data_IF_037525594189
#
_entry.id   IF_037525594189
#
_cell.length_a   1.000
_cell.length_b   1.000
_cell.length_c   1.000
_cell.angle_alpha   90.00
_cell.angle_beta   90.00
_cell.angle_gamma   90.00
#
_symmetry.space_group_name_H-M   'P 1'
#
loop_
_entity.id
_entity.type
_entity.pdbx_description
1 polymer ?
#
# COMPACT_ATOMS: atom_id res chain seq x y z
N UNK A 1 -9.43 23.93 -7.18
CA UNK A 1 -10.72 23.68 -6.82
C UNK A 1 -10.51 23.30 -5.48
N UNK A 2 -9.99 22.56 -4.96
CA UNK A 2 -9.45 22.52 -3.25
C UNK A 2 -9.29 23.53 -3.19
N UNK A 3 -8.09 24.68 -3.49
CA UNK A 3 -8.10 25.83 -2.83
C UNK A 3 -8.72 26.72 -2.96
N UNK A 4 -9.94 26.55 -3.45
CA UNK A 4 -11.06 27.71 -3.05
C UNK A 4 -12.04 27.03 -2.51
N UNK A 5 -12.40 25.96 -1.79
CA UNK A 5 -13.61 25.14 -1.14
C UNK A 5 -13.39 25.53 0.19
N UNK A 6 -14.04 26.01 0.86
CA UNK A 6 -14.35 26.70 2.37
C UNK A 6 -15.15 25.59 3.08
N UNK A 7 -15.89 25.52 2.74
CA UNK A 7 -17.09 24.63 3.44
C UNK A 7 -17.03 23.10 3.34
N UNK A 8 -17.47 22.60 2.10
CA UNK A 8 -17.47 21.33 2.26
C UNK A 8 -17.40 20.75 0.76
N UNK A 9 -16.74 19.19 0.66
CA UNK A 9 -15.88 18.51 -0.54
C UNK A 9 -17.28 17.26 -0.45
N UNK A 10 -17.62 16.86 -1.32
CA UNK A 10 -18.98 15.71 -1.81
C UNK A 10 -18.37 14.62 -2.46
N UNK A 11 -17.91 13.73 -2.67
CA UNK A 11 -17.37 12.44 -3.42
C UNK A 11 -18.08 11.22 -3.61
N UNK A 12 -18.85 10.89 -5.00
CA UNK A 12 -18.95 9.48 -5.19
C UNK A 12 -17.75 9.19 -6.17
N UNK A 13 -17.24 7.95 -5.89
CA UNK A 13 -16.49 7.13 -6.81
C UNK A 13 -16.30 5.82 -6.42
N UNK A 14 -16.60 4.60 -7.22
CA UNK A 14 -16.41 3.32 -6.39
C UNK A 14 -14.89 3.18 -6.48
N UNK A 15 -13.87 3.44 -7.23
CA UNK A 15 -12.81 3.29 -6.90
C UNK A 15 -11.85 4.41 -6.34
N UNK A 16 -10.91 4.22 -5.13
CA UNK A 16 -10.38 5.06 -4.51
C UNK A 16 -8.82 4.35 -4.65
N UNK A 17 -7.91 5.06 -5.37
CA UNK A 17 -6.32 4.71 -5.09
C UNK A 17 -5.79 5.25 -3.90
N UNK A 18 -4.94 4.65 -3.01
CA UNK A 18 -4.23 5.06 -1.78
C UNK A 18 -3.43 6.58 -2.46
N UNK A 19 -2.92 6.97 -3.45
CA UNK A 19 -2.36 7.96 -3.70
C UNK A 19 -3.36 9.63 -3.79
N UNK A 20 -4.07 9.07 -4.62
CA UNK A 20 -5.21 10.03 -4.65
C UNK A 20 -5.89 10.27 -3.28
N UNK A 21 -6.68 9.30 -2.67
CA UNK A 21 -7.14 9.01 -0.86
C UNK A 21 -6.05 10.19 -0.03
N UNK A 22 -4.67 9.71 -0.14
CA UNK A 22 -3.56 10.58 0.44
C UNK A 22 -3.31 12.03 0.08
N UNK A 23 -3.47 12.10 -1.05
CA UNK A 23 -3.35 13.85 -1.76
C UNK A 23 -4.58 14.64 -0.66
N UNK A 24 -6.23 13.86 -0.85
CA UNK A 24 -6.95 14.63 -0.29
C UNK A 24 -7.02 15.00 1.20
N UNK A 25 -6.49 13.49 1.97
CA UNK A 25 -6.41 13.86 3.25
C UNK A 25 -5.23 14.42 3.62
N UNK A 26 -4.40 14.97 3.43
CA UNK A 26 -3.01 15.48 3.62
C UNK A 26 -3.33 17.19 3.19
N UNK A 27 -4.11 17.31 2.62
CA UNK A 27 -4.58 18.72 2.02
C UNK A 27 -5.95 18.61 3.34
N UNK A 28 -6.99 18.35 3.73
CA UNK A 28 -7.64 18.39 4.59
C UNK A 28 -7.14 18.86 6.11
N UNK A 29 -6.06 17.97 6.15
CA UNK A 29 -5.21 17.82 7.85
C UNK A 29 -4.64 19.64 7.73
N UNK A 30 -3.99 19.97 6.63
CA UNK A 30 -3.49 21.20 5.82
C UNK A 30 -4.39 22.50 6.47
N UNK A 31 -5.21 21.91 5.69
CA UNK A 31 -6.44 23.04 5.55
C UNK A 31 -6.92 23.43 6.76
N UNK A 32 -6.53 25.23 7.03
CA UNK A 32 -7.03 25.66 8.52
C UNK A 32 -8.71 26.17 8.56
N UNK A 33 -9.21 25.18 7.40
CA UNK A 33 -11.34 25.39 7.91
C UNK A 33 -11.25 24.03 8.37
N UNK A 34 -12.50 23.89 8.83
CA UNK A 34 -13.31 23.38 9.54
C UNK A 34 -14.56 23.07 7.95
N UNK A 35 -13.84 21.74 7.20
CA UNK A 35 -13.94 21.12 5.58
C UNK A 35 -15.11 19.63 5.99
N UNK A 36 -16.15 19.89 5.66
CA UNK A 36 -17.35 18.94 6.03
C UNK A 36 -16.95 17.85 4.56
N UNK A 37 -16.21 16.51 4.72
CA UNK A 37 -16.03 15.89 3.76
C UNK A 37 -16.60 14.93 3.95
N UNK A 38 -17.24 14.21 2.79
CA UNK A 38 -17.99 12.92 3.09
C UNK A 38 -17.75 12.56 1.19
N UNK A 39 -17.93 10.59 1.72
CA UNK A 39 -17.36 10.35 0.65
C UNK A 39 -18.49 8.41 0.13
N UNK A 40 -18.52 8.35 -0.89
CA UNK A 40 -19.50 7.61 -0.71
C UNK A 40 -18.59 6.74 -2.08
N UNK A 41 -18.50 5.14 -2.12
CA UNK A 41 -17.50 3.91 -2.27
C UNK A 41 -18.20 2.93 -2.16
N UNK A 42 -17.42 2.48 -3.39
CA UNK A 42 -17.80 0.45 -3.10
C UNK A 42 -16.67 -0.40 -1.76
N UNK A 43 -17.22 -0.84 -1.48
CA UNK A 43 -16.52 -1.61 -0.35
C UNK A 43 -16.83 -3.20 -0.29
N UNK A 44 -15.56 -3.69 -1.12
CA UNK A 44 -15.73 -5.26 -1.68
C UNK A 44 -14.75 -5.99 -1.29
N UNK A 45 -14.40 -6.71 -1.06
CA UNK A 45 -13.21 -7.72 -0.71
C UNK A 45 -12.09 -7.88 -1.80
N UNK A 46 -12.80 -8.46 -2.77
CA UNK A 46 -12.30 -8.83 -4.12
C UNK A 46 -11.34 -8.27 -4.58
N UNK A 47 -11.94 -6.23 -4.41
CA UNK A 47 -11.36 -5.41 -5.23
C UNK A 47 -10.33 -4.48 -4.68
N UNK A 48 -10.24 -4.89 -3.14
CA UNK A 48 -8.67 -5.12 -2.04
C UNK A 48 -8.17 -6.12 -2.38
N UNK A 49 -8.46 -7.01 -2.90
CA UNK A 49 -6.96 -8.23 -2.88
C UNK A 49 -6.61 -8.00 -4.17
N UNK A 50 -7.27 -7.94 -5.12
CA UNK A 50 -6.79 -7.31 -6.88
C UNK A 50 -6.04 -6.30 -6.63
N UNK A 51 -6.76 -5.37 -5.37
CA UNK A 51 -5.71 -3.46 -5.81
C UNK A 51 -6.45 -2.93 -6.76
N UNK A 52 -7.88 -2.75 -6.93
CA UNK A 52 -8.75 -2.42 -7.93
C UNK A 52 -9.04 -1.21 -7.00
N UNK A 53 -9.26 -1.09 -5.67
CA UNK A 53 -9.49 -0.24 -4.76
C UNK A 53 -8.76 -0.48 -3.62
N UNK A 54 -8.71 0.66 -2.37
CA UNK A 54 -7.43 0.70 -1.62
C UNK A 54 -7.94 0.69 -0.57
N UNK A 55 -7.65 0.10 0.18
CA UNK A 55 -8.35 -0.37 1.78
C UNK A 55 -7.27 0.64 2.81
N UNK A 56 -6.20 0.47 2.36
CA UNK A 56 -5.61 1.95 2.81
C UNK A 56 -5.74 3.02 3.00
N UNK A 57 -6.35 3.20 1.01
CA UNK A 57 -6.26 4.93 0.71
C UNK A 57 -7.95 4.88 1.70
N UNK A 58 -8.62 4.31 1.71
CA UNK A 58 -10.12 4.63 2.66
C UNK A 58 -9.60 4.43 4.35
N UNK A 59 -8.76 3.66 4.92
CA UNK A 59 -8.19 3.73 6.18
C UNK A 59 -7.62 5.30 6.34
N UNK A 60 -6.98 5.80 4.82
CA UNK A 60 -6.17 7.38 5.32
C UNK A 60 -7.21 8.33 5.43
N UNK A 61 -8.36 8.07 4.28
CA UNK A 61 -9.39 9.13 4.41
C UNK A 61 -9.65 9.42 5.99
N UNK A 62 -10.12 7.67 6.43
CA UNK A 62 -11.17 7.51 7.60
C UNK A 62 -10.02 8.04 8.54
N UNK A 63 -8.81 8.29 8.77
CA UNK A 63 -7.38 9.12 9.30
C UNK A 63 -7.94 10.38 9.40
N UNK A 64 -8.32 11.24 8.27
CA UNK A 64 -8.28 12.58 8.03
C UNK A 64 -9.52 13.18 8.48
N UNK A 65 -10.43 12.53 8.97
CA UNK A 65 -12.10 12.97 9.85
C UNK A 65 -12.67 12.71 8.27
N UNK A 66 -12.80 11.74 7.15
CA UNK A 66 -13.71 12.19 6.67
C UNK A 66 -14.77 10.52 6.71
N UNK A 67 -15.79 11.33 6.25
CA UNK A 67 -17.10 10.39 6.50
C UNK A 67 -17.36 9.62 5.16
N UNK A 68 -17.30 8.40 5.60
CA UNK A 68 -17.19 7.33 4.60
C UNK A 68 -18.45 6.24 4.55
N UNK A 69 -19.16 5.84 3.33
CA UNK A 69 -20.27 5.18 3.05
C UNK A 69 -19.81 4.23 2.27
N UNK A 70 -20.47 3.17 2.08
CA UNK A 70 -20.57 2.17 0.98
C UNK A 70 -21.83 1.88 0.27
N UNK A 71 -21.93 1.72 -0.85
CA UNK A 71 -22.43 1.29 -1.72
C UNK A 71 -22.59 0.35 -2.25
N UNK A 72 -23.27 -0.44 -2.90
CA UNK A 72 -23.19 -1.69 -3.88
C UNK A 72 -23.36 -0.92 -5.13
N UNK A 73 -22.80 -1.66 -6.20
CA UNK A 73 -22.87 -1.26 -7.49
C UNK A 73 -23.17 0.14 -7.81
N UNK A 74 -22.11 1.20 -7.22
CA UNK A 74 -22.18 2.69 -7.55
C UNK A 74 -20.73 2.76 -8.55
N UNK A 75 -21.30 3.44 -9.62
CA UNK A 75 -20.74 3.55 -10.94
C UNK A 75 -20.65 5.27 -10.93
N UNK A 76 -21.40 6.20 -10.04
CA UNK A 76 -21.60 7.42 -10.15
C UNK A 76 -19.62 8.22 -10.33
N UNK A 77 -19.48 8.89 -11.08
CA UNK A 77 -17.86 10.33 -10.60
C UNK A 77 -18.42 11.20 -10.28
N UNK A 78 -18.16 11.46 -9.09
CA UNK A 78 -18.92 13.27 -9.00
C UNK A 78 -18.60 13.82 -8.07
N UNK A 79 -17.81 14.79 -7.85
CA UNK A 79 -17.10 15.61 -7.05
C UNK A 79 -17.49 17.08 -6.85
N UNK A 80 -17.79 17.60 -5.79
CA UNK A 80 -18.62 18.61 -5.60
C UNK A 80 -17.56 19.33 -4.25
N UNK A 81 -17.90 20.69 -4.29
CA UNK A 81 -16.73 21.57 -4.17
C UNK A 81 -17.79 22.98 -3.46
N UNK A 82 -18.07 23.02 -2.01
CA UNK A 82 -18.58 23.81 -1.67
C UNK A 82 -20.30 23.74 -2.51
N UNK A 83 -21.16 24.17 -2.45
CA UNK A 83 -22.53 24.20 -3.23
C UNK A 83 -22.11 25.13 -4.57
N UNK A 84 -21.29 25.54 -5.00
CA UNK A 84 -20.80 26.32 -6.12
C UNK A 84 -20.01 25.60 -7.36
N UNK A 85 -19.37 24.65 -6.86
CA UNK A 85 -18.65 24.45 -8.14
C UNK A 85 -18.66 22.62 -8.08
N UNK A 86 -18.24 21.91 -9.09
CA UNK A 86 -18.53 20.49 -9.39
C UNK A 86 -17.57 19.73 -10.20
N UNK A 87 -17.18 18.46 -10.63
CA UNK A 87 -16.79 17.86 -11.19
C UNK A 87 -17.30 16.53 -11.54
N UNK A 88 -17.73 15.93 -13.03
CA UNK A 88 -18.53 14.93 -13.43
C UNK A 88 -18.03 14.10 -14.58
N UNK A 89 -17.80 13.10 -14.48
CA UNK A 89 -17.76 11.96 -15.81
C UNK A 89 -17.47 10.65 -15.58
N UNK A 90 -16.24 10.09 -16.50
CA UNK A 90 -15.81 9.00 -16.49
C UNK A 90 -14.47 8.27 -15.26
N UNK A 91 -14.39 9.67 -15.23
CA UNK A 91 -12.55 10.00 -14.33
C UNK A 91 -13.36 9.28 -12.65
N UNK A 92 -12.94 8.17 -12.21
CA UNK A 92 -12.50 7.77 -10.74
C UNK A 92 -11.55 8.52 -10.10
N UNK A 93 -11.90 7.91 -8.86
CA UNK A 93 -11.03 8.70 -7.66
C UNK A 93 -9.64 8.21 -7.62
N UNK A 94 -8.58 7.79 -8.68
CA UNK A 94 -7.92 7.15 -8.64
C UNK A 94 -6.71 8.51 -9.45
N UNK A 95 -5.52 8.29 -9.39
CA UNK A 95 -4.53 8.99 -9.86
C UNK A 95 -4.71 8.55 -11.72
N UNK A 96 -4.98 7.40 -12.21
CA UNK A 96 -5.53 6.93 -13.29
C UNK A 96 -6.75 7.68 -14.26
N UNK A 97 -7.47 8.11 -12.93
CA UNK A 97 -8.84 8.54 -13.47
C UNK A 97 -8.68 9.75 -13.96
N UNK A 98 -7.47 10.84 -12.97
CA UNK A 98 -7.38 12.14 -13.20
C UNK A 98 -6.42 12.53 -14.34
N UNK A 99 -5.32 11.39 -14.91
CA UNK A 99 -4.05 11.90 -15.59
C UNK A 99 -3.69 11.09 -16.22
N UNK A 100 -4.69 9.76 -16.38
CA UNK A 100 -4.00 9.27 -17.41
C UNK A 100 -5.17 8.30 -18.50
N UNK A 101 -5.96 8.17 -18.41
CA UNK A 101 -7.12 7.23 -18.81
C UNK A 101 -7.84 8.00 -19.65
N UNK A 102 -8.16 7.73 -21.01
CA UNK A 102 -8.79 8.16 -22.07
C UNK A 102 -10.41 9.08 -20.81
N UNK A 103 -10.36 9.57 -20.26
CA UNK A 103 -11.66 10.26 -19.74
C UNK A 103 -12.14 11.11 -20.14
N UNK A 104 -13.43 11.48 -20.34
CA UNK A 104 -14.21 12.52 -20.53
C UNK A 104 -14.99 13.00 -18.83
N UNK A 105 -14.88 14.37 -18.87
CA UNK A 105 -15.31 15.03 -17.77
C UNK A 105 -15.54 16.33 -18.44
N UNK A 106 -16.45 17.01 -17.23
CA UNK A 106 -17.31 18.47 -17.56
C UNK A 106 -16.78 18.88 -16.27
N UNK A 107 -16.12 19.93 -15.61
CA UNK A 107 -15.89 21.03 -14.61
C UNK A 107 -16.86 22.21 -14.78
N UNK A 108 -17.59 22.36 -13.82
CA UNK A 108 -18.58 23.61 -13.78
C UNK A 108 -18.11 24.14 -12.71
N UNK A 109 -17.88 25.54 -12.58
CA UNK A 109 -16.93 26.57 -11.54
C UNK A 109 -18.21 27.24 -11.74
N UNK A 110 -18.30 27.89 -10.30
CA UNK A 110 -19.36 28.94 -10.04
C UNK A 110 -20.96 28.95 -10.25
N UNK A 111 -20.99 27.68 -10.66
CA UNK A 111 -22.72 27.37 -11.23
C UNK A 111 -23.54 26.59 -10.22
N UNK A 112 -23.91 27.56 -9.14
CA UNK A 112 -24.50 27.08 -7.88
C UNK A 112 -26.09 26.36 -7.86
N UNK A 113 -26.63 26.77 -9.39
CA UNK A 113 -27.66 26.27 -9.50
C UNK A 113 -27.54 24.41 -9.68
N UNK A 114 -27.20 24.43 -10.62
CA UNK A 114 -26.87 23.28 -11.00
C UNK A 114 -26.15 22.27 -10.14
N UNK A 115 -24.75 22.88 -9.35
CA UNK A 115 -24.33 22.32 -8.12
C UNK A 115 -25.38 21.77 -7.18
N UNK A 116 -26.19 22.40 -6.83
CA UNK A 116 -27.08 22.46 -5.69
C UNK A 116 -27.82 21.15 -6.19
N UNK A 117 -28.29 21.02 -7.43
CA UNK A 117 -29.30 19.54 -7.69
C UNK A 117 -28.26 18.67 -7.74
N UNK A 118 -26.67 18.42 -7.85
CA UNK A 118 -26.12 17.55 -7.95
C UNK A 118 -25.47 17.16 -6.53
N UNK A 119 -25.79 18.03 -5.46
CA UNK A 119 -25.57 17.69 -4.03
C UNK A 119 -26.80 17.34 -3.72
N UNK A 120 -28.42 17.74 -3.87
CA UNK A 120 -29.41 17.09 -3.94
C UNK A 120 -29.39 15.48 -4.27
N UNK A 121 -28.98 15.19 -5.40
CA UNK A 121 -28.51 13.77 -5.87
C UNK A 121 -27.59 13.17 -4.92
N UNK A 122 -26.34 13.56 -4.02
CA UNK A 122 -25.83 13.15 -2.87
C UNK A 122 -26.28 12.84 -1.90
N UNK A 123 -26.69 13.83 -1.30
CA UNK A 123 -27.43 13.70 0.01
C UNK A 123 -28.77 12.59 -0.37
N UNK A 124 -29.67 12.52 -0.76
CA UNK A 124 -30.81 11.59 -1.34
C UNK A 124 -29.90 10.17 -1.44
N UNK A 125 -28.93 10.25 -2.16
CA UNK A 125 -28.67 8.61 -2.11
C UNK A 125 -28.11 7.94 -0.82
N UNK A 126 -27.10 9.66 -0.08
CA UNK A 126 -26.74 9.37 1.38
C UNK A 126 -28.00 8.72 2.64
N UNK A 127 -29.23 9.59 2.45
CA UNK A 127 -29.81 9.09 3.38
C UNK A 127 -30.45 8.16 2.84
N UNK A 128 -30.42 7.13 1.58
CA UNK A 128 -30.92 6.11 0.85
C UNK A 128 -30.01 4.78 1.71
N UNK A 129 -28.88 5.25 1.69
CA UNK A 129 -27.73 4.38 2.32
C UNK A 129 -27.94 4.38 3.76
N UNK A 130 -28.27 5.25 4.61
CA UNK A 130 -28.60 5.24 5.90
C UNK A 130 -29.55 4.32 6.64
N UNK A 131 -30.99 5.08 5.64
CA UNK A 131 -32.07 4.07 5.72
C UNK A 131 -31.65 2.46 5.80
N UNK A 132 -30.88 1.95 4.75
CA UNK A 132 -30.27 0.60 5.02
C UNK A 132 -29.53 -0.16 5.86
N UNK A 133 -29.42 0.26 6.97
CA UNK A 133 -28.16 0.11 8.16
C UNK A 133 -26.90 0.94 8.05
N UNK A 134 -27.30 1.73 7.56
CA UNK A 134 -25.96 3.23 7.72
C UNK A 134 -25.17 3.07 7.06
N UNK A 135 -24.37 1.76 6.98
CA UNK A 135 -23.05 1.38 5.76
C UNK A 135 -21.83 1.97 6.18
N UNK A 136 -21.58 3.16 7.38
CA UNK A 136 -20.82 3.80 7.20
C UNK A 136 -19.68 2.87 7.73
N UNK A 137 -18.58 3.10 6.70
CA UNK A 137 -16.99 2.58 7.22
C UNK A 137 -16.63 3.03 8.91
N UNK A 138 -16.57 2.04 9.90
CA UNK A 138 -16.29 2.62 10.79
C UNK A 138 -14.46 1.32 11.19
N UNK A 139 -14.58 2.00 12.42
CA UNK A 139 -12.48 1.42 12.58
C UNK A 139 -12.85 0.16 12.66
N UNK A 140 -13.90 0.11 13.57
CA UNK A 140 -14.41 -1.79 13.07
C UNK A 140 -14.43 -2.84 12.18
N UNK A 141 -15.46 -2.09 11.25
CA UNK A 141 -15.50 -2.47 9.86
C UNK A 141 -14.21 -2.71 9.19
N UNK A 142 -13.08 -1.22 9.42
CA UNK A 142 -11.64 -1.50 8.60
C UNK A 142 -10.79 -2.68 9.12
N UNK A 143 -10.63 -2.54 10.07
CA UNK A 143 -9.74 -3.77 11.52
C UNK A 143 -10.10 -5.11 10.58
N UNK A 144 -11.70 -5.67 11.00
CA UNK A 144 -11.85 -6.48 10.28
C UNK A 144 -11.49 -7.35 8.64
N UNK A 145 -11.99 -6.36 8.21
CA UNK A 145 -11.57 -6.02 6.74
C UNK A 145 -10.28 -6.85 6.33
N UNK A 146 -9.09 -5.70 6.68
CA UNK A 146 -7.39 -6.00 6.79
C UNK A 146 -7.07 -6.85 7.64
N UNK A 147 -7.89 -7.61 8.46
CA UNK A 147 -7.69 -9.06 8.77
C UNK A 147 -8.07 -9.95 7.80
N UNK A 148 -9.27 -9.87 6.94
CA UNK A 148 -9.27 -11.24 6.42
C UNK A 148 -8.69 -10.75 5.08
N UNK A 149 -8.26 -9.36 4.51
CA UNK A 149 -7.54 -9.27 3.08
C UNK A 149 -6.10 -9.84 3.31
N UNK A 150 -5.64 -9.27 4.55
CA UNK A 150 -4.05 -10.28 5.13
C UNK A 150 -4.11 -11.63 5.31
N UNK A 151 -5.08 -11.75 5.86
CA UNK A 151 -5.45 -13.15 5.79
C UNK A 151 -5.33 -14.30 4.47
N UNK A 152 -5.98 -13.74 3.66
CA UNK A 152 -5.72 -14.14 1.96
C UNK A 152 -5.09 -14.32 1.20
N UNK A 153 -4.12 -13.21 1.99
CA UNK A 153 -2.91 -12.82 1.11
C UNK A 153 -1.35 -13.63 1.52
N UNK A 154 -1.19 -13.68 2.88
CA UNK A 154 -0.56 -14.03 3.65
C UNK A 154 -0.41 -15.97 3.60
N UNK A 155 -0.79 -16.82 2.65
CA UNK A 155 -0.93 -17.63 2.51
C UNK A 155 -1.04 -18.81 3.48
N UNK A 156 -1.40 -18.21 4.53
CA UNK A 156 -1.61 -18.72 6.13
C UNK A 156 -2.99 -19.15 6.45
N UNK A 157 -4.09 -18.84 5.10
CA UNK A 157 -5.10 -19.83 4.71
C UNK A 157 -4.70 -21.56 3.94
N UNK A 158 -4.72 -21.81 4.98
CA UNK A 158 -4.65 -23.44 4.41
C UNK A 158 -6.22 -23.71 3.47
N UNK A 159 -5.97 -23.54 2.09
CA UNK A 159 -7.22 -24.34 1.31
C UNK A 159 -7.03 -25.91 1.99
N UNK A 160 -8.59 -25.78 2.02
CA UNK A 160 -8.91 -27.20 2.61
C UNK A 160 -9.07 -27.60 0.72
N UNK A 161 -8.54 -29.08 0.67
CA UNK A 161 -8.26 -29.31 -0.56
C UNK A 161 -9.74 -29.40 -1.28
N UNK A 162 -10.40 -29.30 -1.10
CA UNK A 162 -12.05 -29.27 -1.57
C UNK A 162 -12.45 -27.79 -1.93
N UNK A 163 -12.41 -26.77 -1.74
CA UNK A 163 -13.16 -25.69 -1.51
C UNK A 163 -12.82 -24.58 -2.98
N UNK A 164 -13.86 -24.76 -3.15
CA UNK A 164 -13.27 -23.92 -4.65
C UNK A 164 -13.23 -22.26 -4.33
N UNK A 165 -12.00 -21.55 -4.92
CA UNK A 165 -11.23 -20.75 -4.54
C UNK A 165 -12.26 -19.37 -4.64
N UNK A 166 -13.61 -19.73 -5.55
CA UNK A 166 -14.60 -18.30 -5.33
C UNK A 166 -15.50 -17.96 -4.28
N UNK A 167 -15.38 -19.30 -3.45
CA UNK A 167 -16.64 -19.12 -2.41
C UNK A 167 -16.16 -18.34 -1.43
N UNK A 168 -15.34 -17.94 -1.30
CA UNK A 168 -14.75 -17.30 0.17
C UNK A 168 -14.35 -15.37 -0.16
N UNK A 169 -14.54 -15.25 -1.29
CA UNK A 169 -14.26 -13.78 -1.74
C UNK A 169 -15.06 -12.45 -2.21
N UNK A 170 -16.21 -13.30 -3.04
CA UNK A 170 -17.20 -12.38 -3.23
C UNK A 170 -17.74 -11.71 -1.85
N UNK A 171 -16.95 -11.43 -1.31
CA UNK A 171 -18.00 -10.19 0.30
C UNK A 171 -17.69 -8.85 -0.28
N UNK A 172 -19.04 -8.98 -0.45
CA UNK A 172 -19.53 -7.23 -1.21
C UNK A 172 -20.37 -6.75 -0.18
N UNK A 173 -19.76 -5.69 0.88
CA UNK A 173 -20.12 -4.73 2.28
C UNK A 173 -20.87 -2.90 1.42
N UNK A 174 -21.70 -3.08 1.97
CA UNK A 174 -22.67 -2.10 1.63
C UNK A 174 -24.57 -1.67 1.34
N UNK A 175 -24.66 -0.61 1.54
CA UNK A 175 -25.84 -0.43 1.23
C UNK A 175 -26.52 -0.93 -0.90
N UNK A 176 -27.25 -1.89 -1.07
CA UNK A 176 -28.16 -2.01 -2.03
C UNK A 176 -29.41 -0.97 -2.04
N UNK A 177 -29.41 -0.25 -3.11
CA UNK A 177 -30.20 0.46 -3.27
C UNK A 177 -31.95 0.19 -4.40
N UNK A 178 -31.48 -0.68 -4.94
CA UNK A 178 -32.60 -0.98 -6.02
C UNK A 178 -32.17 -2.94 -5.65
N UNK A 179 -33.49 -3.27 -5.53
CA UNK A 179 -33.53 -4.95 -5.25
C UNK A 179 -33.76 -5.78 -6.75
N UNK A 180 -34.23 -5.51 -7.87
CA UNK A 180 -34.24 -5.52 -8.88
C UNK A 180 -32.93 -6.01 -9.46
N UNK A 181 -32.09 -5.34 -9.23
CA UNK A 181 -30.76 -5.86 -10.56
C UNK A 181 -30.08 -6.35 -9.10
N UNK A 182 -30.21 -6.27 -8.72
CA UNK A 182 -29.45 -7.64 -7.48
C UNK A 182 -30.09 -8.85 -7.80
N UNK A 183 -31.40 -8.95 -7.97
CA UNK A 183 -31.85 -10.44 -9.35
C UNK A 183 -30.98 -10.91 -10.96
N UNK A 184 -30.76 -9.51 -11.36
CA UNK A 184 -30.09 -10.00 -12.26
C UNK A 184 -28.74 -10.14 -12.30
N UNK A 185 -27.77 -9.31 -11.33
CA UNK A 185 -26.48 -9.69 -11.23
C UNK A 185 -25.90 -10.95 -10.35
N UNK A 186 -26.87 -11.59 -9.25
CA UNK A 186 -26.36 -12.98 -8.85
C UNK A 186 -26.82 -13.77 -10.03
N UNK A 187 -27.29 -13.93 -11.14
CA UNK A 187 -27.63 -15.29 -12.17
C UNK A 187 -26.36 -14.87 -13.00
N UNK A 188 -25.85 -13.58 -13.44
CA UNK A 188 -24.45 -13.55 -14.08
C UNK A 188 -23.61 -14.01 -13.35
N UNK A 189 -22.56 -15.12 -13.08
CA UNK A 189 -21.05 -14.94 -13.62
C UNK A 189 -20.83 -14.11 -13.89
N UNK A 190 -20.55 -12.88 -13.03
CA UNK A 190 -19.86 -11.62 -13.56
C UNK A 190 -18.02 -11.89 -13.09
N UNK A 191 -17.96 -12.32 -14.92
CA UNK A 191 -16.66 -12.40 -15.18
C UNK A 191 -16.00 -11.21 -15.26
N UNK A 192 -15.34 -10.70 -14.14
CA UNK A 192 -14.32 -9.66 -13.93
C UNK A 192 -13.66 -9.53 -15.67
N UNK A 193 -14.07 -9.15 -16.39
CA UNK A 193 -13.09 -8.97 -17.27
C UNK A 193 -13.64 -7.32 -17.88
N UNK A 194 -13.16 -6.00 -17.39
CA UNK A 194 -13.17 -5.14 -17.81
C UNK A 194 -12.83 -3.88 -16.95
N UNK A 195 -11.79 -3.31 -16.58
CA UNK A 195 -11.20 -2.37 -15.91
C UNK A 195 -10.32 -3.14 -15.37
N UNK A 196 -8.79 -3.72 -15.03
CA UNK A 196 -7.52 -3.98 -14.68
C UNK A 196 -7.24 -2.76 -15.72
N UNK A 197 -6.69 -2.27 -15.03
CA UNK A 197 -5.63 -0.84 -16.07
C UNK A 197 -4.41 -0.41 -14.65
N UNK A 198 -3.36 -0.63 -15.32
CA UNK A 198 -2.23 -1.41 -15.16
C UNK A 198 -1.40 0.21 -15.07
N UNK A 199 -0.37 0.41 -14.88
CA UNK A 199 0.84 1.71 -15.15
C UNK A 199 0.98 2.43 -13.88
N UNK A 200 1.80 3.17 -13.78
CA UNK A 200 2.26 4.49 -13.20
C UNK A 200 1.91 4.80 -11.86
N UNK A 201 2.97 4.26 -11.16
CA UNK A 201 3.91 5.22 -10.55
C UNK A 201 5.12 5.27 -11.15
N UNK A 202 5.24 4.50 -11.98
CA UNK A 202 6.61 4.47 -12.55
C UNK A 202 6.73 5.69 -13.65
N UNK A 203 5.66 6.34 -14.35
CA UNK A 203 6.11 7.06 -15.41
C UNK A 203 6.36 8.83 -14.73
N UNK A 204 5.71 9.10 -13.75
CA UNK A 204 5.71 10.76 -12.90
C UNK A 204 6.52 10.84 -12.42
N UNK A 205 7.45 9.66 -11.62
CA UNK A 205 8.47 10.35 -11.15
C UNK A 205 10.38 10.08 -12.28
N UNK A 206 9.49 9.41 -13.29
CA UNK A 206 10.42 9.57 -14.83
C UNK A 206 10.26 11.06 -15.40
N UNK A 207 9.14 11.79 -15.48
CA UNK A 207 8.72 12.93 -15.39
C UNK A 207 8.69 14.01 -15.06
N UNK A 208 8.72 14.02 -13.69
CA UNK A 208 9.20 14.80 -12.88
C UNK A 208 10.31 15.37 -11.95
N UNK A 209 11.22 14.41 -12.38
CA UNK A 209 12.64 14.46 -11.72
C UNK A 209 13.41 14.92 -13.22
N UNK A 210 13.52 15.38 -13.95
CA UNK A 210 14.36 16.28 -15.50
C UNK A 210 14.78 17.36 -14.79
N UNK A 211 15.38 17.45 -13.69
CA UNK A 211 16.38 18.39 -13.04
C UNK A 211 17.11 17.73 -11.86
N UNK A 212 17.24 16.52 -11.85
CA UNK A 212 18.21 15.64 -10.75
C UNK A 212 18.21 13.91 -11.28
N UNK A 213 19.24 14.01 -11.90
CA UNK A 213 19.34 12.48 -12.52
C UNK A 213 20.25 11.75 -11.08
N UNK A 214 19.72 11.08 -10.14
CA UNK A 214 19.57 9.89 -9.35
C UNK A 214 19.87 8.94 -10.06
N UNK A 215 20.74 8.36 -10.56
CA UNK A 215 21.30 6.90 -11.39
C UNK A 215 20.84 6.39 -9.98
N UNK A 216 19.48 5.72 -9.94
CA UNK A 216 19.34 4.87 -8.74
C UNK A 216 19.57 3.35 -9.43
N UNK A 217 20.44 3.03 -9.31
CA UNK A 217 21.40 1.29 -9.36
C UNK A 217 20.46 0.62 -8.44
N UNK A 218 19.82 -0.60 -8.82
CA UNK A 218 18.33 -1.00 -8.43
C UNK A 218 18.58 -1.20 -7.14
N UNK A 219 17.05 -1.69 -6.69
CA UNK A 219 17.11 -2.24 -5.26
C UNK A 219 16.94 -3.77 -4.99
N UNK A 220 17.26 -3.91 -3.52
CA UNK A 220 16.55 -4.95 -2.90
C UNK A 220 16.89 -5.09 -1.57
N UNK A 221 15.47 -6.10 -0.99
CA UNK A 221 15.33 -6.37 0.20
C UNK A 221 16.03 -7.36 1.08
N UNK A 222 16.52 -6.99 1.68
CA UNK A 222 17.20 -7.57 2.52
C UNK A 222 16.46 -8.58 4.11
N UNK A 223 16.53 -9.49 4.01
CA UNK A 223 15.91 -10.23 5.22
C UNK A 223 16.62 -10.51 6.49
N UNK A 224 16.35 -9.77 7.57
CA UNK A 224 17.10 -10.19 8.49
C UNK A 224 16.11 -10.89 9.88
N UNK A 225 16.28 -12.06 10.13
CA UNK A 225 15.74 -12.86 11.40
C UNK A 225 15.16 -14.17 10.20
N UNK A 226 14.45 -14.70 11.24
CA UNK A 226 13.74 -16.18 10.70
C UNK A 226 12.22 -16.25 11.28
N UNK A 227 11.77 -17.17 10.45
CA UNK A 227 10.47 -17.24 10.55
C UNK A 227 9.54 -18.08 11.56
N UNK A 228 10.43 -18.72 12.02
CA UNK A 228 10.29 -19.74 13.00
C UNK A 228 10.11 -18.75 14.67
N UNK A 229 11.81 -17.80 14.96
CA UNK A 229 11.60 -17.31 15.02
C UNK A 229 11.81 -15.38 15.36
N UNK A 230 10.43 -15.18 14.96
CA UNK A 230 10.49 -13.88 14.52
C UNK A 230 10.41 -13.26 15.31
N UNK A 231 11.29 -11.84 14.91
CA UNK A 231 11.73 -10.65 15.92
C UNK A 231 10.74 -9.95 15.93
N UNK A 232 10.47 -9.67 17.56
CA UNK A 232 9.45 -9.05 18.17
C UNK A 232 8.94 -7.50 17.25
N UNK A 233 7.80 -7.43 17.23
CA UNK A 233 7.81 -6.26 16.69
C UNK A 233 7.77 -5.17 17.14
N UNK A 234 7.31 -4.76 18.51
CA UNK A 234 8.04 -4.13 19.76
C UNK A 234 9.40 -3.60 19.54
N UNK A 235 10.39 -4.22 19.10
CA UNK A 235 11.91 -3.81 19.24
C UNK A 235 11.91 -2.79 18.12
N UNK A 236 12.85 -1.81 18.42
CA UNK A 236 13.68 -0.58 17.52
C UNK A 236 14.41 -1.47 17.17
N UNK A 237 14.72 -1.35 15.68
CA UNK A 237 15.88 -2.13 14.34
C UNK A 237 17.11 -1.50 15.35
N UNK A 238 17.93 -0.42 15.08
CA UNK A 238 19.40 0.19 15.55
C UNK A 238 19.37 -0.27 17.24
N UNK A 239 18.97 -0.30 18.19
CA UNK A 239 18.67 -0.36 19.51
C UNK A 239 19.09 -1.86 19.75
N UNK A 240 18.23 -3.25 19.00
CA UNK A 240 18.04 -3.93 19.18
C UNK A 240 19.77 -4.53 17.87
N UNK A 241 20.08 -3.62 17.11
CA UNK A 241 21.32 -4.18 16.28
C UNK A 241 22.70 -3.96 17.30
N UNK A 242 22.86 -2.35 17.88
CA UNK A 242 23.81 -2.41 18.90
C UNK A 242 23.88 -3.45 19.96
N UNK A 243 23.00 -3.60 20.66
CA UNK A 243 22.88 -5.08 21.53
C UNK A 243 23.14 -6.19 21.30
N UNK A 244 22.91 -6.34 19.59
CA UNK A 244 23.00 -8.14 19.47
C UNK A 244 24.79 -8.22 18.34
N UNK A 245 25.10 -6.66 17.64
CA UNK A 245 25.81 -7.02 16.83
C UNK A 245 27.13 -5.59 17.04
N UNK A 246 28.09 -5.95 17.11
CA UNK A 246 29.45 -5.07 17.17
C UNK A 246 29.32 -4.33 15.60
N UNK A 247 29.24 -4.35 14.66
CA UNK A 247 29.08 -3.58 13.67
C UNK A 247 27.60 -3.53 12.86
N UNK A 248 27.15 -2.07 13.85
CA UNK A 248 26.27 -1.06 12.77
C UNK A 248 26.26 -1.49 11.62
N UNK A 249 27.36 -1.06 10.35
CA UNK A 249 27.54 -1.22 9.40
C UNK A 249 27.28 -2.21 8.49
N UNK A 250 27.02 -3.35 9.00
CA UNK A 250 27.33 -4.94 8.65
C UNK A 250 25.65 -5.56 8.47
N UNK A 251 25.86 -6.18 7.64
CA UNK A 251 24.55 -7.46 7.57
C UNK A 251 24.92 -8.70 6.60
N UNK A 252 24.49 -10.06 7.58
CA UNK A 252 24.87 -11.20 7.23
C UNK A 252 23.83 -11.89 6.55
N UNK A 253 24.83 -13.38 5.75
CA UNK A 253 24.10 -13.95 4.86
C UNK A 253 24.77 -15.41 4.87
N UNK A 254 24.00 -16.64 4.71
CA UNK A 254 24.70 -17.84 4.67
C UNK A 254 24.98 -18.02 3.51
N UNK A 255 25.03 -17.81 2.49
CA UNK A 255 26.23 -18.09 1.11
C UNK A 255 26.52 -16.84 0.68
N UNK A 256 27.67 -16.65 -0.38
CA UNK A 256 28.33 -15.31 -0.72
C UNK A 256 27.00 -14.72 -1.24
N UNK A 257 26.86 -13.41 -0.80
CA UNK A 257 25.79 -12.82 -1.94
C UNK A 257 26.52 -11.77 -2.36
N UNK A 258 27.05 -12.50 -3.75
CA UNK A 258 28.06 -12.07 -5.25
C UNK A 258 27.25 -11.07 -6.06
N UNK A 259 25.82 -11.31 -5.93
CA UNK A 259 24.87 -10.76 -6.84
C UNK A 259 24.67 -9.28 -6.19
N UNK A 260 24.91 -8.46 -4.98
CA UNK A 260 24.70 -7.52 -4.64
C UNK A 260 25.98 -6.60 -5.51
N UNK A 261 25.26 -5.41 -5.99
CA UNK A 261 26.49 -4.39 -6.64
C UNK A 261 26.95 -3.10 -5.58
N UNK A 262 27.71 -3.07 -5.86
CA UNK A 262 28.37 -1.69 -5.57
C UNK A 262 27.04 -0.89 -5.53
N UNK A 263 27.36 0.76 -4.55
CA UNK A 263 26.05 1.15 -4.50
C UNK A 263 24.58 1.29 -4.79
N UNK A 264 24.18 -0.24 -4.53
CA UNK A 264 22.93 -0.70 -5.07
C UNK A 264 22.12 -0.18 -3.37
N UNK A 265 20.93 -0.03 -3.68
CA UNK A 265 20.12 0.66 -2.37
C UNK A 265 19.48 -0.69 -1.81
N UNK A 266 19.98 -0.69 -0.76
CA UNK A 266 19.53 -1.95 0.45
C UNK A 266 18.66 -1.70 1.07
N UNK A 267 17.30 -1.91 0.95
CA UNK A 267 16.16 -1.99 2.06
C UNK A 267 16.45 -3.13 3.02
N UNK A 268 16.25 -2.62 4.34
CA UNK A 268 16.45 -3.71 5.69
C UNK A 268 15.11 -4.38 5.74
N UNK A 269 14.43 -5.44 5.88
CA UNK A 269 13.61 -5.91 6.19
C UNK A 269 13.45 -6.76 7.31
N UNK A 270 12.97 -6.77 8.84
CA UNK A 270 13.04 -7.34 9.93
C UNK A 270 12.40 -8.54 9.76
N UNK A 271 12.47 -9.73 9.31
CA UNK A 271 11.54 -10.63 10.12
C UNK A 271 10.65 -10.57 10.77
N UNK A 272 9.00 -9.92 11.09
CA UNK A 272 8.77 -10.29 12.23
C UNK A 272 7.14 -10.24 12.31
N UNK A 273 6.12 -9.01 12.44
CA UNK A 273 4.74 -9.30 12.68
C UNK A 273 4.31 -7.63 12.21
N UNK A 274 3.33 -7.42 11.25
CA UNK A 274 2.17 -6.15 11.11
C UNK A 274 1.45 -6.09 12.72
N UNK A 275 0.93 -5.06 12.74
CA UNK A 275 0.14 -3.81 13.67
C UNK A 275 -1.42 -4.95 13.78
N UNK A 276 -1.61 -6.01 12.76
CA UNK A 276 -2.29 -6.90 12.87
C UNK A 276 -1.96 -8.38 13.07
N UNK A 277 -1.04 -8.33 13.62
CA UNK A 277 -0.32 -10.33 13.91
C UNK A 277 -0.12 -10.62 12.92
N UNK A 278 -0.03 -10.14 11.66
CA UNK A 278 0.58 -11.39 10.91
C UNK A 278 1.95 -11.34 10.89
N UNK A 279 2.09 -12.87 10.26
CA UNK A 279 3.62 -12.54 10.17
C UNK A 279 4.26 -12.26 8.75
N UNK A 280 5.18 -11.30 8.97
CA UNK A 280 5.64 -10.92 7.70
C UNK A 280 6.94 -10.06 7.61
N UNK A 281 7.60 -9.95 6.33
CA UNK A 281 8.85 -8.75 6.55
C UNK A 281 8.01 -7.41 6.87
N UNK A 282 8.95 -6.58 7.49
CA UNK A 282 8.99 -5.20 8.23
C UNK A 282 10.18 -4.92 7.77
N UNK A 283 9.49 -3.23 6.22
CA UNK A 283 10.92 -2.95 6.19
C UNK A 283 11.05 -1.47 6.64
N UNK A 284 12.35 -1.35 7.73
CA UNK A 284 12.57 -0.65 8.84
C UNK A 284 13.55 0.08 7.90
N UNK A 285 14.28 0.66 6.93
CA UNK A 285 14.89 1.45 6.48
C UNK A 285 15.73 1.42 5.23
N UNK A 286 16.64 1.99 4.80
CA UNK A 286 17.56 1.85 3.50
C UNK A 286 19.02 2.04 3.74
N UNK A 287 19.85 1.41 3.04
CA UNK A 287 21.07 2.13 3.23
C UNK A 287 21.94 2.28 1.92
N UNK A 288 23.16 2.37 1.01
CA UNK A 288 24.03 2.37 0.24
C UNK A 288 24.63 0.91 0.59
N UNK A 289 24.45 -0.48 -0.64
CA UNK A 289 25.71 -1.55 0.21
C UNK A 289 26.83 -1.45 -1.02
N UNK A 290 27.36 -1.70 -0.40
CA UNK A 290 29.00 -2.12 -0.78
C UNK A 290 28.53 -3.60 -1.35
N UNK A 291 29.44 -4.13 -2.20
CA UNK A 291 29.88 -5.04 -2.97
C UNK A 291 30.22 -6.44 -2.20
N UNK A 292 30.01 -7.65 -2.38
CA UNK A 292 30.73 -8.50 -1.27
C UNK A 292 32.21 -8.05 -2.21
N UNK A 293 33.21 -8.72 -1.18
CA UNK A 293 34.91 -8.63 -1.59
C UNK A 293 34.88 -9.41 -0.69
N UNK A 294 36.16 -10.19 -1.80
CA UNK A 294 37.07 -11.59 -1.24
C UNK A 294 37.84 -11.47 0.15
N UNK A 295 36.54 -11.88 1.06
CA UNK A 295 37.14 -11.94 2.41
C UNK A 295 36.29 -11.71 3.37
N UNK A 296 34.99 -11.21 2.91
CA UNK A 296 33.78 -10.57 3.50
C UNK A 296 33.16 -11.75 4.20
N UNK A 297 34.12 -12.78 5.20
CA UNK A 297 33.48 -13.54 5.91
C UNK A 297 34.33 -13.47 6.74
N UNK A 298 33.04 -13.75 8.48
CA UNK A 298 33.73 -14.29 9.79
C UNK A 298 34.19 -16.02 9.63
N UNK A 299 35.62 -16.28 10.10
CA UNK A 299 36.18 -17.39 10.23
C UNK A 299 35.71 -17.66 11.26
N UNK A 300 35.49 -19.40 11.36
CA UNK A 300 34.75 -19.99 12.73
C UNK A 300 35.18 -20.09 13.91
N UNK A 301 37.07 -20.13 14.13
CA UNK A 301 37.69 -19.40 14.71
C UNK A 301 37.84 -18.10 15.13
N UNK A 302 36.77 -17.16 15.14
CA UNK A 302 37.18 -16.16 14.97
C UNK A 302 36.20 -15.92 16.80
N UNK A 303 36.50 -15.81 17.74
CA UNK A 303 35.58 -15.41 18.69
C UNK A 303 34.12 -14.46 18.84
N UNK A 304 34.04 -14.01 17.90
CA UNK A 304 33.19 -13.37 17.32
C UNK A 304 31.76 -14.61 16.85
N UNK A 305 32.22 -15.52 16.24
CA UNK A 305 31.75 -16.46 15.55
C UNK A 305 30.67 -17.04 16.09
N UNK A 306 30.61 -17.41 17.56
CA UNK A 306 29.73 -18.53 17.92
C UNK A 306 28.55 -17.67 19.19
N UNK A 307 28.31 -16.41 18.54
CA UNK A 307 27.59 -15.16 19.79
C UNK A 307 26.31 -14.81 18.11
N UNK A 308 26.81 -15.29 17.31
CA UNK A 308 25.06 -14.78 16.67
C UNK A 308 25.32 -15.28 15.08
N UNK A 309 26.47 -15.53 14.61
CA UNK A 309 26.54 -16.26 13.11
C UNK A 309 26.71 -17.89 12.74
N UNK A 310 26.94 -18.63 13.40
CA UNK A 310 26.85 -20.22 13.00
C UNK A 310 26.39 -20.16 11.73
N UNK A 311 25.16 -19.51 11.25
CA UNK A 311 24.64 -20.15 9.84
C UNK A 311 24.72 -18.43 8.92
N UNK A 312 25.45 -17.74 9.70
CA UNK A 312 25.65 -16.32 8.57
C UNK A 312 26.65 -15.80 8.72
N UNK A 313 27.94 -17.16 7.78
CA UNK A 313 29.50 -16.31 7.92
C UNK A 313 29.87 -14.99 6.95
N UNK A 314 29.05 -15.04 5.74
CA UNK A 314 29.07 -13.69 4.99
C UNK A 314 28.52 -12.66 5.30
N UNK A 315 28.92 -11.30 5.06
CA UNK A 315 28.52 -10.28 4.94
C UNK A 315 29.19 -9.49 3.89
N UNK A 316 28.18 -7.92 4.06
CA UNK A 316 28.45 -6.90 3.32
C UNK A 316 28.51 -5.71 4.14
N UNK A 317 29.57 -4.58 3.60
CA UNK A 317 29.16 -3.35 4.43
C UNK A 317 27.98 -2.56 3.54
N UNK A 318 27.56 -1.86 4.37
CA UNK A 318 26.38 -0.25 4.09
C UNK A 318 26.84 1.13 4.93
N UNK A 319 26.86 2.19 3.81
CA UNK A 319 26.71 3.15 4.02
C UNK A 319 26.03 4.02 3.74
N UNK A 320 25.69 5.41 4.42
CA UNK A 320 24.27 6.41 4.32
C UNK A 320 23.21 5.74 5.07
N UNK A 321 23.41 4.56 6.14
CA UNK A 321 22.01 4.28 6.48
C UNK A 321 21.06 5.47 6.91
N UNK A 322 19.97 5.27 6.68
CA UNK A 322 18.25 5.66 7.83
C UNK A 322 17.46 5.14 7.85
N UNK A 323 17.23 4.99 9.50
CA UNK A 323 16.15 3.88 9.80
C UNK A 323 15.42 4.08 11.36
N UNK A 324 14.72 4.20 10.64
CA UNK A 324 13.13 4.34 11.76
C UNK A 324 13.54 4.36 13.51
N UNK A 325 13.14 5.54 13.93
CA UNK A 325 13.70 5.26 15.33
C UNK A 325 12.25 4.67 16.18
N UNK A 326 11.38 4.41 15.62
CA UNK A 326 10.23 3.64 16.19
C UNK A 326 9.98 2.26 15.85
N UNK A 327 8.84 1.41 16.60
CA UNK A 327 9.35 0.06 16.83
C UNK A 327 9.02 -0.27 15.55
N UNK A 328 9.48 -1.91 15.34
CA UNK A 328 9.33 -2.49 13.54
C UNK A 328 8.17 -2.35 13.34
N UNK A 329 6.74 -2.46 14.09
CA UNK A 329 5.40 -2.29 13.48
C UNK A 329 5.28 -1.64 12.85
N UNK A 330 5.79 -0.11 13.22
CA UNK A 330 5.63 0.80 12.22
C UNK A 330 6.08 0.95 11.00
N UNK A 331 6.93 0.02 10.67
CA UNK A 331 7.66 0.12 9.05
C UNK A 331 6.16 -0.51 7.96
N UNK A 332 7.20 -0.55 6.85
CA UNK A 332 6.49 -1.04 5.91
C UNK A 332 6.55 -2.15 5.66
N UNK A 333 5.30 -2.81 5.39
CA UNK A 333 5.12 -4.61 5.69
C UNK A 333 5.16 -4.65 4.41
N UNK A 334 5.65 -6.07 3.60
CA UNK A 334 5.87 -6.86 2.75
C UNK A 334 4.61 -7.30 2.16
N UNK A 335 3.32 -7.60 2.93
CA UNK A 335 2.05 -7.58 2.28
C UNK A 335 1.42 -6.01 1.75
N UNK A 336 1.90 -4.90 2.32
CA UNK A 336 1.73 -3.35 1.65
C UNK A 336 1.84 -4.03 0.57
N UNK A 337 3.64 -3.73 0.69
CA UNK A 337 4.51 -3.52 -0.88
C UNK A 337 3.77 -4.43 -2.05
N UNK A 338 3.40 -5.44 -1.65
CA UNK A 338 3.08 -6.91 -2.38
C UNK A 338 1.03 -6.24 -3.16
N UNK A 339 0.16 -5.70 -2.30
CA UNK A 339 -0.92 -5.68 -2.33
C UNK A 339 -0.85 -3.77 -3.56
N UNK A 340 -0.18 -3.05 -3.28
CA UNK A 340 0.38 -2.15 -4.30
C UNK A 340 1.11 -2.43 -5.24
N UNK A 341 1.80 -3.06 -5.15
CA UNK A 341 2.76 -3.06 -6.59
C UNK A 341 2.35 -4.30 -7.49
N UNK A 342 1.96 -5.22 -6.51
CA UNK A 342 1.69 -6.55 -7.38
C UNK A 342 2.55 -7.21 -8.21
N UNK A 343 2.04 -7.36 -9.39
CA UNK A 343 3.49 -8.16 -10.67
C UNK A 343 4.78 -7.15 -10.50
N UNK A 344 4.65 -5.86 -10.18
CA UNK A 344 5.75 -4.92 -10.57
C UNK A 344 6.75 -5.03 -9.01
N UNK A 345 6.65 -5.90 -8.21
CA UNK A 345 7.44 -6.08 -7.17
C UNK A 345 8.41 -7.18 -7.14
N UNK A 346 8.40 -7.40 -8.23
CA UNK A 346 9.59 -8.46 -8.53
C UNK A 346 10.54 -8.18 -10.03
N UNK A 347 11.27 -8.19 -10.41
CA UNK A 347 11.54 -8.48 -11.80
C UNK A 347 11.28 -9.71 -12.73
N UNK A 348 11.02 -10.89 -12.13
CA UNK A 348 10.63 -12.04 -12.49
C UNK A 348 8.96 -12.23 -12.62
N UNK A 349 8.63 -10.61 -12.22
CA UNK A 349 6.67 -11.41 -12.39
C UNK A 349 6.48 -9.59 -13.12
N UNK A 350 7.25 -8.95 -13.87
CA UNK A 350 6.95 -7.75 -14.82
C UNK A 350 5.96 -8.05 -15.54
N UNK A 351 6.52 -8.42 -16.35
CA UNK A 351 5.60 -8.97 -17.64
C UNK A 351 4.41 -9.92 -17.49
N UNK A 352 4.22 -10.34 -16.06
CA UNK A 352 3.29 -11.13 -15.73
C UNK A 352 1.82 -10.90 -15.18
N UNK A 353 1.27 -9.91 -15.66
CA UNK A 353 0.05 -9.19 -14.63
C UNK A 353 -0.55 -9.92 -14.07
N UNK A 354 -0.87 -11.04 -14.49
CA UNK A 354 -2.42 -11.54 -13.92
C UNK A 354 -1.71 -12.79 -12.89
N UNK A 355 -0.11 -12.69 -12.39
CA UNK A 355 0.20 -13.44 -11.48
C UNK A 355 -0.50 -12.98 -10.32
N UNK A 356 -1.30 -14.30 -9.61
CA UNK A 356 -1.84 -14.35 -8.46
C UNK A 356 -0.90 -13.38 -7.44
N UNK A 357 -1.71 -12.59 -6.23
CA UNK A 357 -1.13 -11.58 -5.14
C UNK A 357 -0.40 -12.92 -4.28
N UNK A 358 -0.93 -13.75 -3.80
CA UNK A 358 -0.35 -15.25 -3.00
C UNK A 358 1.16 -15.71 -3.60
N UNK A 359 1.16 -15.92 -4.52
CA UNK A 359 2.23 -16.60 -5.84
C UNK A 359 3.59 -15.04 -5.76
N UNK A 360 2.86 -14.19 -5.58
CA UNK A 360 3.83 -13.16 -5.73
C UNK A 360 4.70 -12.72 -4.55
N UNK A 361 4.06 -12.94 -3.52
CA UNK A 361 4.27 -12.73 -1.66
C UNK A 361 4.80 -13.82 -1.39
N UNK A 362 5.10 -15.08 -2.13
CA UNK A 362 5.75 -16.03 -1.79
C UNK A 362 7.27 -16.10 -2.29
N UNK A 363 7.31 -15.48 -3.07
CA UNK A 363 8.84 -15.53 -3.79
C UNK A 363 9.44 -15.65 -2.88
N UNK A 364 9.76 -13.99 -1.80
CA UNK A 364 10.67 -13.95 -0.98
C UNK A 364 10.82 -15.24 -0.22
N UNK A 365 9.96 -16.10 0.12
CA UNK A 365 10.12 -17.24 1.06
C UNK A 365 11.42 -18.01 0.73
N UNK A 366 12.42 -17.96 1.99
CA UNK A 366 13.53 -18.84 2.11
C UNK A 366 14.62 -18.00 1.82
N UNK A 367 14.25 -16.61 1.11
CA UNK A 367 15.48 -15.76 0.53
C UNK A 367 15.98 -14.98 1.81
N UNK A 368 17.57 -15.14 1.87
CA UNK A 368 18.27 -14.01 2.67
C UNK A 368 17.99 -12.28 2.16
N UNK A 369 17.73 -12.32 0.97
CA UNK A 369 17.45 -11.19 0.31
C UNK A 369 16.76 -11.35 -1.20
N UNK A 370 16.37 -10.39 -1.85
CA UNK A 370 15.80 -10.43 -2.83
C UNK A 370 15.46 -9.05 -4.21
N UNK A 371 15.80 -9.21 -5.49
CA UNK A 371 15.91 -7.81 -5.60
C UNK A 371 14.55 -7.67 -6.22
N UNK A 372 13.91 -6.14 -6.15
CA UNK A 372 13.06 -5.65 -6.46
C UNK A 372 12.97 -4.71 -7.94
N UNK A 373 12.43 -4.14 -8.40
CA UNK A 373 12.31 -3.48 -9.75
C UNK A 373 12.53 -2.30 -9.47
N UNK A 374 12.97 -1.23 -10.29
CA UNK A 374 13.16 0.53 -10.07
C UNK A 374 12.24 0.98 -9.48
N UNK A 375 10.68 0.42 -10.08
CA UNK A 375 9.18 1.02 -9.30
C UNK A 375 9.12 1.36 -8.20
N UNK A 376 9.36 -0.83 -7.59
CA UNK A 376 9.49 -0.97 -6.10
C UNK A 376 10.32 -0.47 -5.28
N UNK A 377 11.55 -0.15 -6.09
CA UNK A 377 12.83 0.74 -4.76
C UNK A 377 12.41 2.18 -5.00
N UNK A 378 12.02 2.53 -6.01
CA UNK A 378 11.49 4.06 -5.91
C UNK A 378 9.84 4.71 -4.64
N UNK A 379 9.26 3.29 -4.90
CA UNK A 379 8.08 3.38 -4.07
C UNK A 379 8.33 3.27 -2.06
N UNK A 380 9.29 2.87 -2.28
CA UNK A 380 10.37 2.28 -0.82
C UNK A 380 10.54 3.40 -0.18
N UNK A 381 11.21 3.81 -1.17
CA UNK A 381 12.42 5.05 -0.90
C UNK A 381 11.12 6.25 -0.36
N UNK A 382 10.58 7.06 -1.11
CA UNK A 382 9.23 7.89 -0.80
C UNK A 382 8.29 7.47 0.50
N UNK A 383 8.14 6.23 0.58
CA UNK A 383 7.39 5.63 1.81
C UNK A 383 7.99 5.43 2.78
N UNK A 384 9.42 5.33 2.69
CA UNK A 384 10.15 5.49 4.10
C UNK A 384 10.54 7.20 4.23
N UNK A 385 11.06 7.97 3.60
CA UNK A 385 11.43 9.06 3.95
C UNK A 385 9.94 10.34 4.26
N UNK A 386 9.00 9.92 3.79
CA UNK A 386 7.54 9.94 4.70
C UNK A 386 7.68 9.84 6.33
N UNK A 387 7.99 8.47 6.48
CA UNK A 387 7.75 7.78 7.51
C UNK A 387 9.12 8.82 8.57
N UNK A 388 10.07 8.97 8.08
CA UNK A 388 11.13 9.58 8.99
C UNK A 388 11.07 10.64 9.42
N UNK A 389 9.91 11.81 8.28
CA UNK A 389 9.62 12.83 8.61
C UNK A 389 8.53 12.58 9.49
N UNK A 390 7.58 12.04 9.84
CA UNK A 390 6.08 11.82 10.77
C UNK A 390 7.03 11.29 11.93
N UNK A 391 7.74 10.26 11.67
CA UNK A 391 8.67 9.41 13.03
C UNK A 391 9.49 9.48 13.58
N UNK A 392 11.00 10.26 12.90
CA UNK A 392 12.08 10.38 13.05
C UNK A 392 12.95 9.54 12.22
N UNK A 393 14.40 9.53 12.29
CA UNK A 393 14.94 8.15 12.09
C UNK A 393 16.07 8.59 12.59
N UNK A 394 17.23 7.42 12.77
CA UNK A 394 18.74 7.64 12.98
C UNK A 394 19.53 7.48 11.58
N UNK A 395 20.41 7.77 11.80
CA UNK A 395 21.40 7.30 10.86
C UNK A 395 22.58 6.36 11.11
N UNK A 396 23.57 5.52 9.82
CA UNK A 396 24.87 4.87 10.39
C UNK A 396 25.58 5.12 9.33
#
# INVERSE_FOLDING_TARGET
MLETTSKSIYIMSPFISFSTANQLSTWLEESSGNIVCKIITRFNREEFIQGANSLKGIERLFEAGVELYALQHLHSKLYLFDNSSCIMGSANFTLSGFFKNHELGIILKEEPDFTNQCVDYFEDTLKKIKQCGDFRITREVLDKEFKYVSRSTSGLGKMKKDTNPNEFNQHRWGAVLDKKENERQSDFQYKFKEHYDILENTSILYYNTTENVINVIGGRIKFEGNGDNRIPNTDIYLERKKKNYQFMNRTFFHKRPSSIKEGETLFIAQVSRDKHGNGTPMIVGYAVAHAYQNGNMIKKNDPRYHKWNEDYPHYIEFSNGKFLKTPIVNGISLIEVGNELKHKLYPGTETEPDTPLPDILKRHHQKAHIQITQEATHYLKIRLERLFEDQGYDTI
#
